data_IF_657920802769
#
_entry.id   IF_657920802769
#
_cell.length_a   1.000
_cell.length_b   1.000
_cell.length_c   1.000
_cell.angle_alpha   90.00
_cell.angle_beta   90.00
_cell.angle_gamma   90.00
#
_symmetry.space_group_name_H-M   'P 1'
#
loop_
_entity.id
_entity.type
_entity.pdbx_description
1 polymer ?
#
# COMPACT_ATOMS: atom_id res chain seq x y z
N UNK A 1 -65.40 6.13 -36.28
CA UNK A 1 -64.00 6.09 -36.62
C UNK A 1 -63.13 7.33 -35.93
N UNK A 2 -63.74 8.46 -35.91
CA UNK A 2 -62.82 9.83 -35.31
C UNK A 2 -62.77 9.52 -34.02
N UNK A 3 -63.52 9.11 -33.35
CA UNK A 3 -63.31 9.10 -31.74
C UNK A 3 -62.51 7.90 -31.11
N UNK A 4 -61.99 6.92 -32.06
CA UNK A 4 -61.81 5.52 -31.66
C UNK A 4 -60.42 5.89 -31.99
N UNK A 5 -59.31 6.79 -32.82
CA UNK A 5 -58.21 7.33 -33.01
C UNK A 5 -57.40 8.18 -31.64
N UNK A 6 -58.23 8.71 -30.98
CA UNK A 6 -58.02 10.00 -29.74
C UNK A 6 -57.54 8.46 -28.52
N UNK A 7 -58.31 8.03 -28.00
CA UNK A 7 -58.16 6.31 -27.36
C UNK A 7 -56.72 5.63 -27.48
N UNK A 8 -56.56 5.64 -28.58
CA UNK A 8 -55.42 4.91 -28.76
C UNK A 8 -54.19 5.82 -29.17
N UNK A 9 -54.09 7.02 -29.39
CA UNK A 9 -52.81 8.46 -29.16
C UNK A 9 -52.75 8.13 -27.54
N UNK A 10 -53.82 8.32 -26.86
CA UNK A 10 -53.78 8.64 -25.53
C UNK A 10 -53.26 7.63 -24.55
N UNK A 11 -53.35 6.35 -25.06
CA UNK A 11 -53.04 5.17 -24.42
C UNK A 11 -51.26 5.29 -24.71
N UNK A 12 -50.50 5.20 -25.58
CA UNK A 12 -49.56 5.45 -26.06
C UNK A 12 -48.57 6.34 -25.96
N UNK A 13 -48.83 7.29 -25.21
CA UNK A 13 -48.03 8.59 -24.81
C UNK A 13 -47.92 8.14 -23.18
N UNK A 14 -48.88 7.42 -22.18
CA UNK A 14 -48.67 7.33 -21.11
C UNK A 14 -47.77 6.19 -20.60
N UNK A 15 -47.24 5.33 -21.80
CA UNK A 15 -46.38 4.09 -21.71
C UNK A 15 -44.75 4.74 -21.47
N UNK A 16 -44.41 5.80 -21.82
CA UNK A 16 -43.15 6.64 -21.76
C UNK A 16 -42.72 7.52 -20.85
N UNK A 17 -43.59 7.30 -19.42
CA UNK A 17 -42.99 7.75 -18.25
C UNK A 17 -42.69 6.76 -17.32
N UNK A 18 -41.31 5.89 -17.79
CA UNK A 18 -40.45 5.80 -17.12
C UNK A 18 -39.57 6.74 -16.29
N UNK A 19 -39.72 6.41 -15.29
CA UNK A 19 -38.73 7.72 -13.86
C UNK A 19 -37.38 7.55 -14.56
N UNK A 20 -36.47 8.01 -15.52
CA UNK A 20 -36.02 8.31 -15.66
C UNK A 20 -35.07 8.75 -14.22
N UNK A 21 -34.86 8.27 -13.01
CA UNK A 21 -34.23 8.67 -12.21
C UNK A 21 -33.59 7.24 -11.21
N UNK A 22 -32.76 6.39 -12.53
CA UNK A 22 -31.59 5.41 -11.59
C UNK A 22 -30.48 6.34 -12.27
N UNK A 23 -30.39 7.30 -11.88
CA UNK A 23 -29.12 7.94 -11.05
C UNK A 23 -28.34 7.15 -10.44
N UNK A 24 -27.93 5.67 -10.97
CA UNK A 24 -26.95 5.31 -10.82
C UNK A 24 -25.72 6.22 -10.49
N UNK A 25 -25.54 6.63 -8.75
CA UNK A 25 -24.50 7.11 -8.59
C UNK A 25 -23.52 5.92 -9.21
N UNK A 26 -22.74 6.98 -10.01
CA UNK A 26 -20.54 5.66 -10.51
C UNK A 26 -20.43 5.98 -9.30
N UNK A 27 -20.32 5.49 -8.29
CA UNK A 27 -19.17 5.29 -7.08
C UNK A 27 -17.81 5.79 -8.34
N UNK A 28 -16.95 6.73 -8.47
CA UNK A 28 -16.06 6.50 -8.88
C UNK A 28 -15.12 5.25 -8.43
N UNK A 29 -14.15 4.27 -9.42
CA UNK A 29 -13.51 3.83 -8.78
C UNK A 29 -12.65 4.21 -7.39
N UNK A 30 -12.82 3.21 -6.37
CA UNK A 30 -11.79 4.01 -5.39
C UNK A 30 -10.33 4.07 -5.93
N UNK A 31 -9.53 5.20 -5.07
CA UNK A 31 -7.80 5.12 -5.36
C UNK A 31 -7.73 3.88 -4.82
N UNK A 32 -6.93 3.36 -5.63
CA UNK A 32 -5.97 1.78 -5.43
C UNK A 32 -4.62 2.76 -4.83
N UNK A 33 -3.79 2.00 -3.96
CA UNK A 33 -2.77 1.84 -3.46
C UNK A 33 -2.22 0.82 -3.40
N UNK A 34 -1.16 0.34 -3.68
CA UNK A 34 -0.40 -0.42 -3.38
C UNK A 34 0.45 -1.07 -1.97
N UNK A 35 0.47 -1.33 -1.31
CA UNK A 35 1.40 -1.46 -0.14
C UNK A 35 2.34 -2.94 -0.08
N UNK A 36 3.10 -2.57 -0.08
CA UNK A 36 4.64 -4.12 -0.60
C UNK A 36 5.02 -3.65 0.55
N UNK A 37 5.18 -4.79 1.43
CA UNK A 37 6.02 -4.79 2.76
C UNK A 37 7.11 -5.93 2.79
N UNK A 38 7.87 -6.05 3.74
CA UNK A 38 9.06 -6.66 3.34
C UNK A 38 8.64 -8.36 3.56
N UNK A 39 7.42 -8.80 4.19
CA UNK A 39 6.93 -9.79 3.67
C UNK A 39 5.49 -10.16 4.90
N UNK A 40 4.87 -11.24 4.94
CA UNK A 40 3.32 -11.02 5.25
C UNK A 40 3.29 -12.28 6.34
N UNK A 41 3.80 -13.07 6.39
CA UNK A 41 3.86 -14.02 7.36
C UNK A 41 3.66 -13.88 8.88
N UNK A 42 4.62 -13.27 9.48
CA UNK A 42 5.17 -12.64 10.69
C UNK A 42 4.01 -12.06 11.16
N UNK A 43 3.73 -12.08 12.57
CA UNK A 43 2.76 -11.53 13.32
C UNK A 43 2.69 -9.99 12.64
N UNK A 44 3.66 -9.49 12.96
CA UNK A 44 4.31 -8.15 12.90
C UNK A 44 3.58 -7.51 11.40
N UNK A 45 3.99 -7.91 10.57
CA UNK A 45 3.10 -8.08 9.30
C UNK A 45 1.84 -7.91 9.52
N UNK A 46 1.34 -8.98 10.15
CA UNK A 46 -0.16 -8.93 10.11
C UNK A 46 -1.21 -7.58 10.98
N UNK A 47 -0.27 -7.44 12.28
CA UNK A 47 -0.66 -5.94 12.88
C UNK A 47 -0.36 -4.90 11.61
N UNK A 48 0.32 -5.07 10.78
CA UNK A 48 0.02 -3.67 9.90
C UNK A 48 -0.84 -3.75 9.04
N UNK A 49 -0.95 -5.01 8.29
CA UNK A 49 -2.05 -5.51 7.33
C UNK A 49 -3.59 -4.67 8.11
N UNK A 50 -3.54 -5.05 9.15
CA UNK A 50 -4.64 -4.48 9.93
C UNK A 50 -4.99 -3.07 10.05
N UNK A 51 -3.90 -1.92 10.44
CA UNK A 51 -3.35 -1.07 10.46
C UNK A 51 -3.88 -0.59 8.97
N UNK A 52 -3.45 -1.48 8.00
CA UNK A 52 -3.04 -0.12 6.75
C UNK A 52 -5.15 -0.83 6.10
N UNK A 53 -5.59 -1.54 6.43
CA UNK A 53 -6.76 -1.78 6.35
C UNK A 53 -8.42 -1.36 6.86
N UNK A 54 -7.41 -0.52 8.03
CA UNK A 54 -8.48 0.30 8.68
C UNK A 54 -8.00 1.88 8.55
N UNK A 55 -7.00 2.44 7.77
CA UNK A 55 -6.84 3.25 7.19
C UNK A 55 -7.74 3.60 5.74
N UNK A 56 -7.30 2.31 5.04
CA UNK A 56 -8.27 2.16 3.27
C UNK A 56 -9.52 2.30 3.88
N UNK A 57 -10.29 2.10 4.48
CA UNK A 57 -11.25 2.34 5.07
C UNK A 57 -12.41 3.53 5.56
N UNK A 58 -11.30 4.31 6.44
CA UNK A 58 -11.76 5.53 6.75
C UNK A 58 -11.24 6.79 5.68
N UNK A 59 -10.04 6.52 5.10
CA UNK A 59 -9.87 6.98 3.65
C UNK A 59 -10.41 6.83 2.61
N UNK A 60 -11.37 6.00 2.65
CA UNK A 60 -12.38 5.76 1.43
C UNK A 60 -11.51 5.04 -0.36
N UNK A 61 -10.18 4.38 0.27
CA UNK A 61 -9.29 3.99 -0.36
C UNK A 61 -9.57 2.36 -0.84
N UNK A 62 -9.38 1.84 -1.98
CA UNK A 62 -8.96 -0.08 -1.92
C UNK A 62 -7.14 -0.06 -2.06
N UNK A 63 -6.80 -1.02 -1.27
CA UNK A 63 -5.56 -1.27 -1.11
C UNK A 63 -5.10 -2.94 -1.18
N UNK A 64 -3.97 -2.95 -2.07
CA UNK A 64 -3.69 -4.37 -1.61
C UNK A 64 -2.44 -4.21 -0.46
N UNK A 65 -2.57 -5.52 0.07
CA UNK A 65 -1.46 -5.64 1.22
C UNK A 65 -0.64 -7.16 0.75
N UNK A 66 0.81 -6.56 0.19
CA UNK A 66 1.36 -8.15 -0.37
C UNK A 66 2.59 -7.73 0.29
N UNK A 67 3.52 -8.91 0.73
CA UNK A 67 4.69 -9.11 1.08
C UNK A 67 5.24 -10.82 0.79
N UNK A 68 6.68 -11.01 0.57
CA UNK A 68 7.22 -12.72 0.44
C UNK A 68 6.85 -13.36 1.22
N UNK A 69 6.77 -14.49 1.18
CA UNK A 69 6.54 -15.65 2.10
C UNK A 69 7.65 -15.31 3.44
N UNK A 70 8.99 -14.63 2.86
CA UNK A 70 9.92 -14.77 4.01
C UNK A 70 11.35 -13.58 3.78
N UNK A 71 11.82 -12.56 4.38
CA UNK A 71 12.39 -11.65 4.62
C UNK A 71 13.70 -11.71 3.88
N UNK A 72 13.90 -12.67 3.61
CA UNK A 72 14.78 -13.31 2.62
C UNK A 72 14.63 -13.47 1.37
N UNK A 73 13.65 -13.26 0.60
CA UNK A 73 13.31 -13.05 -0.73
C UNK A 73 12.89 -12.10 -1.37
N UNK A 74 13.91 -11.45 -1.41
CA UNK A 74 14.35 -10.10 -2.29
C UNK A 74 13.89 -9.89 -3.64
N UNK A 75 13.80 -11.48 -4.40
CA UNK A 75 13.19 -11.27 -5.68
C UNK A 75 11.70 -11.21 -6.18
N UNK A 76 11.46 -12.37 -4.83
CA UNK A 76 9.91 -11.94 -5.26
C UNK A 76 8.86 -11.09 -4.54
N UNK A 77 9.78 -9.83 -3.83
CA UNK A 77 9.90 -8.78 -3.42
C UNK A 77 9.31 -7.82 -4.92
N UNK A 78 10.67 -7.75 -5.54
CA UNK A 78 10.55 -7.06 -6.58
C UNK A 78 10.01 -7.66 -7.70
N UNK A 79 9.13 -8.25 -7.73
CA UNK A 79 8.24 -9.02 -8.71
C UNK A 79 6.86 -8.47 -8.16
N UNK A 80 6.46 -8.50 -6.77
CA UNK A 80 5.35 -8.08 -6.37
C UNK A 80 5.28 -6.56 -6.58
N UNK A 81 6.47 -6.27 -6.81
CA UNK A 81 6.54 -4.21 -6.89
C UNK A 81 6.24 -4.04 -8.18
N UNK A 82 6.83 -5.09 -8.96
CA UNK A 82 6.67 -4.85 -10.43
C UNK A 82 5.16 -4.92 -10.69
N UNK A 83 4.40 -6.33 -10.20
CA UNK A 83 2.86 -6.62 -10.77
C UNK A 83 1.86 -5.65 -10.23
N UNK A 84 2.28 -4.28 -9.02
CA UNK A 84 1.83 -3.82 -8.17
C UNK A 84 1.72 -2.29 -9.13
N UNK A 85 3.15 -2.09 -9.49
CA UNK A 85 2.91 -0.56 -10.62
C UNK A 85 2.33 -0.65 -12.34
N UNK A 86 2.40 -2.48 -12.31
CA UNK A 86 1.41 -2.66 -13.41
C UNK A 86 -0.02 -2.93 -13.59
N UNK A 87 -0.31 -2.47 -12.48
CA UNK A 87 -1.98 -2.11 -11.71
C UNK A 87 -2.31 -0.61 -11.69
N UNK A 88 -1.09 0.40 -11.91
CA UNK A 88 -1.55 1.68 -11.84
C UNK A 88 -1.93 2.56 -10.78
N UNK A 89 -1.36 1.59 -9.78
CA UNK A 89 -1.77 2.61 -8.13
C UNK A 89 -1.68 4.34 -8.33
N UNK A 90 -2.35 4.82 -7.61
CA UNK A 90 -2.21 6.17 -6.95
C UNK A 90 -1.08 6.26 -6.51
N UNK A 91 -0.75 5.71 -5.62
CA UNK A 91 0.29 5.88 -4.88
C UNK A 91 0.83 3.94 -4.34
N UNK A 92 2.09 4.07 -4.24
CA UNK A 92 3.04 2.59 -3.36
C UNK A 92 3.73 3.08 -1.98
N UNK A 93 2.79 1.82 -1.41
CA UNK A 93 3.57 1.92 0.03
C UNK A 93 4.63 1.17 0.23
N UNK A 94 5.60 0.96 0.40
CA UNK A 94 6.76 0.16 0.33
C UNK A 94 7.98 0.58 1.53
N UNK A 95 7.96 -1.13 2.19
CA UNK A 95 9.04 -1.47 2.99
C UNK A 95 10.07 -2.57 2.28
N UNK A 96 11.35 -1.88 1.84
CA UNK A 96 12.17 -2.54 1.25
C UNK A 96 12.71 -3.67 1.55
N UNK A 97 12.98 -4.93 1.39
CA UNK A 97 13.38 -5.80 1.55
C UNK A 97 14.95 -5.10 1.61
N UNK A 98 15.86 -4.45 0.19
CA UNK A 98 16.94 -3.96 -0.40
C UNK A 98 16.86 -3.29 -1.04
N UNK A 99 17.10 -1.53 -0.42
CA UNK A 99 17.00 -0.75 -2.02
C UNK A 99 17.91 -0.78 -3.28
N UNK A 100 18.70 -1.47 -3.14
CA UNK A 100 19.32 -1.66 -4.49
C UNK A 100 18.85 -2.59 -5.53
N UNK A 101 17.99 -3.40 -5.16
CA UNK A 101 17.19 -4.41 -5.71
C UNK A 101 16.02 -3.78 -6.56
N UNK A 102 15.59 -2.73 -5.74
CA UNK A 102 14.49 -1.74 -6.49
C UNK A 102 15.02 -0.50 -7.24
N UNK A 103 15.95 -0.29 -7.02
CA UNK A 103 16.44 1.25 -7.64
C UNK A 103 15.54 1.20 -9.44
N UNK A 104 15.37 0.38 -10.35
CA UNK A 104 14.75 0.44 -11.41
C UNK A 104 13.24 0.32 -11.38
N UNK A 105 12.60 -0.23 -10.65
CA UNK A 105 11.32 0.07 -9.59
C UNK A 105 10.86 1.37 -9.41
N UNK A 106 12.12 1.70 -8.53
CA UNK A 106 11.53 3.63 -7.57
C UNK A 106 12.09 4.38 -9.08
N UNK A 107 12.66 4.39 -10.46
CA UNK A 107 12.84 5.26 -11.37
C UNK A 107 11.53 5.01 -12.23
N UNK A 108 11.18 3.51 -12.30
CA UNK A 108 10.14 3.91 -12.83
C UNK A 108 9.10 4.65 -12.53
N UNK A 109 8.62 3.86 -11.16
CA UNK A 109 7.04 5.05 -10.12
C UNK A 109 7.31 6.53 -10.42
N UNK A 110 8.68 6.72 -10.55
CA UNK A 110 8.75 8.33 -10.55
C UNK A 110 8.69 9.24 -12.08
N UNK A 111 9.16 8.02 -13.02
CA UNK A 111 9.02 8.61 -14.06
C UNK A 111 7.49 8.57 -14.34
N UNK A 112 6.52 7.32 -13.77
CA UNK A 112 4.71 7.28 -13.99
C UNK A 112 4.27 8.10 -13.31
N UNK A 113 4.98 8.82 -12.33
CA UNK A 113 4.17 9.85 -11.43
C UNK A 113 3.84 9.23 -10.47
N UNK A 114 4.01 8.09 -10.20
CA UNK A 114 3.49 7.46 -9.07
C UNK A 114 3.87 7.28 -7.32
N UNK A 115 3.73 8.28 -6.75
CA UNK A 115 4.33 8.61 -5.44
C UNK A 115 4.57 7.46 -4.44
N UNK A 116 5.67 7.65 -4.22
CA UNK A 116 6.14 6.61 -2.89
C UNK A 116 6.79 6.84 -1.76
N UNK A 117 6.28 5.85 -0.90
CA UNK A 117 5.52 6.24 0.79
C UNK A 117 6.58 5.23 1.14
N UNK A 118 7.81 5.39 1.68
CA UNK A 118 8.67 4.46 2.77
C UNK A 118 7.78 3.98 3.75
N UNK A 119 7.80 2.84 4.36
CA UNK A 119 7.49 2.52 5.71
C UNK A 119 8.02 1.93 6.66
N UNK A 120 7.76 1.52 7.64
CA UNK A 120 8.72 0.43 8.77
C UNK A 120 9.86 0.89 8.84
N UNK A 121 11.24 -0.07 8.11
CA UNK A 121 12.46 0.63 7.72
C UNK A 121 12.69 1.83 6.95
N UNK A 122 11.50 2.25 6.36
CA UNK A 122 11.92 3.22 4.91
C UNK A 122 12.54 2.89 3.88
N UNK A 123 12.77 3.54 3.13
CA UNK A 123 13.76 2.81 1.67
C UNK A 123 15.21 4.26 1.81
N UNK A 124 16.04 2.95 2.73
CA UNK A 124 16.79 4.08 2.77
C UNK A 124 17.94 4.05 1.71
N UNK A 125 19.02 5.05 1.58
CA UNK A 125 19.42 5.09 0.57
C UNK A 125 19.42 5.58 -1.25
N UNK A 126 17.65 5.73 -1.20
CA UNK A 126 16.84 5.29 -2.37
C UNK A 126 16.91 6.97 -2.92
N UNK A 127 17.13 6.72 -4.51
CA UNK A 127 17.71 7.80 -4.96
C UNK A 127 16.89 9.27 -4.49
N UNK A 128 17.65 10.31 -5.00
CA UNK A 128 17.04 11.79 -4.25
C UNK A 128 15.63 11.79 -4.77
N UNK A 129 14.25 12.28 -4.54
CA UNK A 129 13.63 12.10 -5.28
C UNK A 129 12.48 11.38 -5.41
N UNK A 130 13.18 9.99 -5.08
CA UNK A 130 12.16 8.98 -5.39
C UNK A 130 11.42 8.44 -4.53
N UNK A 131 11.43 8.62 -3.21
CA UNK A 131 10.68 8.69 -2.19
C UNK A 131 10.02 10.04 -1.43
N UNK A 132 8.63 10.09 -1.47
CA UNK A 132 8.40 11.50 -1.30
C UNK A 132 8.00 11.72 0.14
N UNK A 133 7.94 10.41 1.01
CA UNK A 133 7.85 10.37 3.12
C UNK A 133 8.04 8.99 2.95
N UNK A 134 8.61 9.36 4.29
CA UNK A 134 8.75 7.87 5.08
C UNK A 134 7.92 8.33 6.56
N UNK A 135 7.31 7.02 6.72
CA UNK A 135 6.78 6.37 8.18
C UNK A 135 7.37 5.35 8.56
N UNK A 136 8.59 6.09 8.90
CA UNK A 136 9.35 4.99 9.73
C UNK A 136 9.84 5.09 11.49
N UNK A 137 10.60 4.15 11.53
CA UNK A 137 10.73 3.96 12.81
C UNK A 137 12.59 4.79 12.84
N UNK A 138 13.20 5.38 13.70
CA UNK A 138 14.28 6.05 13.85
C UNK A 138 15.67 4.69 13.91
N UNK A 139 15.57 3.85 13.14
CA UNK A 139 16.29 2.44 13.25
C UNK A 139 17.69 2.71 14.14
N UNK A 140 18.28 3.74 13.67
CA UNK A 140 19.42 4.05 14.65
C UNK A 140 19.52 4.20 16.12
N UNK A 141 18.63 4.90 15.89
CA UNK A 141 17.71 5.30 17.58
C UNK A 141 17.57 4.43 18.56
N UNK A 142 16.47 3.45 17.71
CA UNK A 142 16.06 2.25 18.50
C UNK A 142 16.76 1.07 18.66
N UNK A 143 18.16 0.91 17.64
CA UNK A 143 19.34 0.01 17.85
C UNK A 143 20.59 0.39 18.95
N UNK A 144 20.75 1.50 19.31
CA UNK A 144 21.25 2.05 20.19
C UNK A 144 20.45 2.26 21.58
N UNK A 145 19.01 2.27 22.16
CA UNK A 145 18.30 1.96 23.14
C UNK A 145 18.24 0.71 23.14
N UNK A 146 18.46 -0.54 22.38
CA UNK A 146 18.24 -1.85 22.67
C UNK A 146 19.61 -2.29 23.20
N UNK A 147 20.98 -1.97 22.20
CA UNK A 147 22.49 -2.09 22.81
C UNK A 147 22.68 -1.05 24.02
N UNK A 148 22.50 -0.27 24.91
CA UNK A 148 22.55 0.61 25.72
C UNK A 148 21.74 -0.76 27.04
N UNK A 149 20.61 -0.93 26.45
CA UNK A 149 20.06 -1.86 27.94
C UNK A 149 20.31 -3.08 27.68
N UNK A 150 20.88 -4.10 26.48
CA UNK A 150 21.49 -5.42 25.99
C UNK A 150 22.63 -5.37 27.35
N UNK A 151 23.60 -4.09 26.80
CA UNK A 151 24.65 -3.77 27.57
C UNK A 151 25.13 -3.58 29.42
N UNK A 152 24.04 -3.14 29.39
CA UNK A 152 23.21 -3.04 31.21
C UNK A 152 23.36 -4.49 31.38
N UNK A 153 22.91 -5.44 30.91
CA UNK A 153 22.57 -6.73 31.15
C UNK A 153 23.51 -7.57 31.48
N UNK A 154 24.21 -7.91 30.34
CA UNK A 154 25.71 -8.68 29.78
C UNK A 154 26.99 -8.19 30.13
N UNK A 155 27.28 -7.33 30.61
CA UNK A 155 28.70 -6.31 30.81
C UNK A 155 29.44 -7.36 31.21
N UNK A 156 28.95 -7.89 32.44
CA UNK A 156 29.65 -8.37 33.63
C UNK A 156 30.08 -9.92 32.54
N UNK A 157 29.30 -10.86 31.65
CA UNK A 157 29.83 -11.63 30.77
C UNK A 157 30.05 -11.41 29.62
N UNK A 158 30.36 -10.20 29.40
CA UNK A 158 31.20 -9.80 28.65
C UNK A 158 33.15 -9.62 28.97
N UNK A 159 33.36 -9.25 29.94
CA UNK A 159 34.03 -8.56 31.00
C UNK A 159 34.93 -10.66 31.31
N UNK A 160 33.72 -11.22 31.98
CA UNK A 160 34.73 -12.25 32.22
C UNK A 160 35.43 -13.20 30.89
N UNK A 161 34.09 -13.11 29.76
CA UNK A 161 35.00 -13.58 28.49
C UNK A 161 36.09 -12.90 28.06
N UNK A 162 36.34 -11.73 28.35
CA UNK A 162 37.78 -10.83 28.01
C UNK A 162 38.68 -11.32 28.56
N UNK A 163 38.87 -12.09 29.79
CA UNK A 163 39.84 -12.38 30.55
C UNK A 163 40.48 -13.63 30.47
N UNK A 164 40.09 -14.28 29.34
CA UNK A 164 39.90 -16.11 29.18
C UNK A 164 40.71 -16.18 27.88
#
# INVERSE_FOLDING_TARGET
MKKTLVFVLALVVLASLTPLFSAGTQEGKKPYIAVVSKGEQHDFWQQVKLGANAAAKDYNVEITFEGPPTESDVQIQVEMLNNAMAKNPVAIALAALNTSSVLDQLQQAKNQGIPVIGFDSGVPEAPAGSIWANASTNNYAAAGMAAEKMFAVIKDKISAATVA
#
